data_IF_374186793637
#
_entry.id   IF_374186793637
#
_cell.length_a   1.000
_cell.length_b   1.000
_cell.length_c   1.000
_cell.angle_alpha   90.00
_cell.angle_beta   90.00
_cell.angle_gamma   90.00
#
_symmetry.space_group_name_H-M   'P 1'
#
loop_
_entity.id
_entity.type
_entity.pdbx_description
1 polymer ?
#
# COMPACT_ATOMS: atom_id res chain seq x y z
N UNK A 1 -23.52 18.53 14.87
CA UNK A 1 -22.21 18.40 15.45
C UNK A 1 -21.41 17.95 14.68
N UNK A 2 -20.42 18.27 13.68
CA UNK A 2 -19.65 17.32 13.64
C UNK A 2 -18.56 17.13 14.29
N UNK A 3 -18.59 15.57 14.90
CA UNK A 3 -17.89 14.76 16.10
C UNK A 3 -15.94 15.15 15.31
N UNK A 4 -14.67 15.40 15.81
CA UNK A 4 -13.68 15.80 15.41
C UNK A 4 -12.66 14.55 15.38
N UNK A 5 -13.31 13.32 15.17
CA UNK A 5 -12.48 12.44 14.83
C UNK A 5 -12.60 12.02 13.36
N UNK A 6 -13.24 12.83 12.38
CA UNK A 6 -12.36 12.90 11.43
C UNK A 6 -11.72 13.73 10.31
N UNK A 7 -10.33 14.08 10.55
CA UNK A 7 -9.68 14.77 9.69
C UNK A 7 -9.81 14.44 8.56
N UNK A 8 -9.86 15.61 7.19
CA UNK A 8 -10.83 15.69 5.57
C UNK A 8 -9.85 14.46 4.80
N UNK A 9 -10.72 13.66 4.10
CA UNK A 9 -10.25 13.40 2.53
C UNK A 9 -11.30 14.11 1.87
N UNK A 10 -10.61 15.27 1.14
CA UNK A 10 -11.20 15.77 0.04
C UNK A 10 -12.77 16.28 0.03
N UNK A 11 -13.34 17.55 -0.59
CA UNK A 11 -14.20 17.48 -1.29
C UNK A 11 -14.80 17.34 -2.31
N UNK A 12 -15.38 16.33 -2.76
CA UNK A 12 -15.95 15.98 -4.58
C UNK A 12 -17.66 16.47 -4.64
N UNK A 13 -17.34 16.38 -5.76
CA UNK A 13 -19.37 16.50 -6.15
C UNK A 13 -19.54 14.75 -6.65
N UNK A 14 -20.59 14.13 -6.51
CA UNK A 14 -21.22 13.47 -7.30
C UNK A 14 -21.97 13.19 -8.22
N UNK A 15 -22.41 13.21 -9.19
CA UNK A 15 -23.81 13.09 -9.96
C UNK A 15 -24.12 11.74 -10.15
N UNK A 16 -25.85 11.79 -9.39
CA UNK A 16 -26.62 10.76 -9.83
C UNK A 16 -27.14 10.78 -11.72
N UNK A 17 -28.08 9.64 -12.26
CA UNK A 17 -28.63 9.35 -13.08
C UNK A 17 -29.37 10.33 -13.72
N UNK A 18 -29.93 11.32 -12.87
CA UNK A 18 -31.19 11.53 -13.39
C UNK A 18 -30.21 13.41 -13.65
N UNK A 19 -29.06 13.53 -12.80
CA UNK A 19 -28.26 14.47 -13.16
C UNK A 19 -27.88 15.84 -11.97
N UNK A 20 -28.61 15.04 -10.94
CA UNK A 20 -28.52 15.91 -9.55
C UNK A 20 -26.95 16.02 -9.12
N UNK A 21 -26.18 16.82 -8.64
CA UNK A 21 -25.06 17.32 -7.98
C UNK A 21 -25.50 17.31 -6.40
N UNK A 22 -24.50 16.26 -6.26
CA UNK A 22 -24.55 16.19 -4.58
C UNK A 22 -23.02 16.52 -4.26
N UNK A 23 -22.89 17.52 -3.04
CA UNK A 23 -21.53 17.94 -2.35
C UNK A 23 -21.21 16.46 -1.27
N UNK A 24 -20.03 15.85 -1.76
CA UNK A 24 -19.55 14.84 -0.85
C UNK A 24 -18.47 15.14 -0.36
N UNK A 25 -18.65 14.91 1.05
CA UNK A 25 -17.39 15.10 1.86
C UNK A 25 -16.84 13.56 2.37
N UNK A 26 -15.76 13.20 2.06
CA UNK A 26 -15.23 11.48 2.35
C UNK A 26 -14.37 11.73 3.29
N UNK A 27 -14.75 11.25 4.21
CA UNK A 27 -14.13 11.03 5.88
C UNK A 27 -13.47 9.45 5.75
N UNK A 28 -12.09 9.42 5.61
CA UNK A 28 -11.55 8.19 6.26
C UNK A 28 -11.70 8.10 7.51
N UNK A 29 -11.76 6.77 7.98
CA UNK A 29 -12.12 6.79 9.19
C UNK A 29 -11.26 6.97 10.20
N UNK A 30 -12.05 6.81 12.09
CA UNK A 30 -9.84 6.81 12.48
C UNK A 30 -8.90 6.42 12.42
N UNK A 31 -8.14 7.15 11.76
CA UNK A 31 -6.56 7.30 11.62
C UNK A 31 -6.49 7.26 9.80
N UNK A 32 -7.61 7.75 9.35
CA UNK A 32 -7.31 8.85 7.92
C UNK A 32 -5.79 9.11 7.59
N UNK A 33 -4.90 9.63 8.71
CA UNK A 33 -3.64 10.40 8.41
C UNK A 33 -2.70 9.44 8.86
N UNK A 34 -3.10 8.12 9.79
CA UNK A 34 -1.76 7.23 10.09
C UNK A 34 -1.37 6.70 8.94
N UNK A 35 -0.03 6.91 8.72
CA UNK A 35 0.76 5.78 7.83
C UNK A 35 1.67 4.61 8.71
N UNK A 36 1.98 3.62 8.08
CA UNK A 36 2.94 2.62 8.17
C UNK A 36 4.15 2.80 7.12
N UNK A 37 5.25 2.65 7.64
CA UNK A 37 6.34 2.64 6.69
C UNK A 37 6.55 0.75 6.40
N UNK A 38 6.81 0.73 5.10
CA UNK A 38 6.64 -0.13 4.30
C UNK A 38 8.59 -0.25 3.84
N UNK A 39 9.48 -1.16 4.46
CA UNK A 39 10.85 -1.21 4.29
C UNK A 39 11.12 -2.36 3.36
N UNK A 40 12.05 -2.48 1.84
CA UNK A 40 11.92 -3.05 0.41
C UNK A 40 13.34 -3.20 0.89
N UNK A 41 13.64 -4.42 1.47
CA UNK A 41 14.94 -5.53 1.24
C UNK A 41 14.75 -6.44 -0.27
N UNK A 42 15.28 -5.80 -1.04
CA UNK A 42 15.56 -6.58 -2.19
C UNK A 42 16.70 -8.13 -2.31
N UNK A 43 16.61 -8.50 -1.23
CA UNK A 43 17.15 -9.97 -0.77
C UNK A 43 18.24 -10.55 -1.91
N UNK A 44 19.68 -9.91 -1.95
CA UNK A 44 20.89 -9.94 -3.11
C UNK A 44 20.03 -9.40 -4.44
N UNK A 45 18.74 -8.65 -4.83
CA UNK A 45 19.16 -7.91 -5.69
C UNK A 45 19.69 -6.97 -5.48
N UNK A 46 18.38 -5.23 -6.38
CA UNK A 46 18.66 -3.88 -6.19
C UNK A 46 17.30 -3.47 -6.35
N UNK A 47 17.15 -2.64 -5.93
CA UNK A 47 15.65 -1.64 -5.63
C UNK A 47 16.32 -0.49 -5.65
N UNK A 48 15.73 0.53 -6.09
CA UNK A 48 15.84 2.07 -6.13
C UNK A 48 15.17 2.32 -5.28
N UNK A 49 14.21 2.16 -4.48
CA UNK A 49 12.88 2.49 -3.68
C UNK A 49 13.47 1.52 -2.16
N UNK A 50 13.88 2.06 -1.29
CA UNK A 50 14.34 1.75 0.15
C UNK A 50 12.75 1.51 1.02
N UNK A 51 12.33 2.60 1.14
CA UNK A 51 10.90 2.71 2.00
C UNK A 51 9.85 3.41 1.43
N UNK A 52 8.46 2.96 1.84
CA UNK A 52 7.78 3.59 1.06
C UNK A 52 6.86 3.97 2.53
N UNK A 53 5.99 5.17 2.11
CA UNK A 53 4.59 5.43 3.63
C UNK A 53 3.13 4.76 3.23
N UNK A 54 2.80 3.72 3.96
CA UNK A 54 1.45 3.15 3.13
C UNK A 54 0.26 3.57 3.94
N UNK A 55 -0.67 4.21 3.61
CA UNK A 55 -2.20 3.97 4.47
C UNK A 55 -2.31 2.85 5.25
N UNK A 56 -2.48 3.62 6.70
CA UNK A 56 -2.88 2.55 7.97
C UNK A 56 -4.19 1.69 7.40
N UNK A 57 -4.20 0.29 7.82
CA UNK A 57 -4.74 -1.20 7.41
C UNK A 57 -5.27 -0.81 5.48
N UNK A 58 -4.05 -0.36 5.10
CA UNK A 58 -4.77 -0.34 3.47
C UNK A 58 -4.64 -1.76 2.91
N UNK A 59 -5.07 -2.40 2.09
CA UNK A 59 -4.64 -3.70 1.44
C UNK A 59 -3.99 -2.90 0.09
N UNK A 60 -2.56 -3.29 0.48
CA UNK A 60 -1.96 -3.66 -0.89
C UNK A 60 -1.61 -4.59 -1.56
N UNK A 61 -1.53 -4.28 -2.82
CA UNK A 61 -1.06 -5.07 -3.64
C UNK A 61 0.72 -5.18 -4.58
N UNK A 62 0.72 -6.38 -4.90
CA UNK A 62 2.70 -6.57 -5.37
C UNK A 62 2.49 -5.12 -6.56
N UNK A 63 1.67 -4.96 -7.50
CA UNK A 63 1.20 -4.46 -8.88
C UNK A 63 1.43 -2.39 -7.89
N UNK A 64 1.30 -2.31 -6.68
CA UNK A 64 1.61 -1.33 -6.38
C UNK A 64 2.65 -0.73 -5.30
N UNK A 65 4.10 -1.45 -5.90
CA UNK A 65 5.06 -1.78 -5.14
C UNK A 65 6.31 -1.57 -6.00
N UNK A 66 7.64 -1.15 -5.50
CA UNK A 66 8.20 -1.80 -6.67
C UNK A 66 8.78 -2.84 -6.89
N UNK A 67 9.42 -2.97 -8.23
CA UNK A 67 9.83 -3.68 -8.47
C UNK A 67 11.43 -4.00 -8.27
N UNK A 68 12.41 -5.15 -7.64
CA UNK A 68 13.40 -4.24 -7.50
C UNK A 68 14.42 -5.55 -8.98
N UNK A 69 15.59 -5.41 -9.15
CA UNK A 69 16.03 -6.29 -10.52
C UNK A 69 17.59 -7.36 -9.60
N UNK A 70 17.24 -8.37 -10.23
CA UNK A 70 18.66 -9.51 -9.31
C UNK A 70 18.83 -9.57 -10.56
N UNK A 71 20.11 -10.02 -10.97
CA UNK A 71 20.74 -10.72 -12.61
C UNK A 71 20.74 -12.17 -12.23
N UNK A 72 20.07 -12.84 -13.19
CA UNK A 72 20.25 -14.13 -13.48
C UNK A 72 18.67 -14.44 -12.84
N UNK A 73 17.77 -13.69 -12.33
CA UNK A 73 16.40 -14.25 -11.82
C UNK A 73 15.39 -13.36 -11.75
N UNK A 74 14.23 -14.04 -12.18
CA UNK A 74 12.95 -13.59 -11.91
C UNK A 74 12.46 -12.91 -10.88
N UNK A 75 11.89 -11.86 -10.84
CA UNK A 75 10.99 -11.31 -9.50
C UNK A 75 9.71 -12.00 -9.08
N UNK A 76 9.61 -13.23 -8.37
CA UNK A 76 8.36 -13.09 -8.18
C UNK A 76 7.40 -12.39 -7.26
N UNK A 77 8.26 -11.44 -6.01
CA UNK A 77 6.72 -10.68 -5.47
C UNK A 77 7.31 -10.40 -4.19
N UNK A 78 6.78 -10.10 -3.49
CA UNK A 78 7.27 -9.46 -2.17
C UNK A 78 7.22 -10.32 -1.27
N UNK A 79 7.42 -10.25 -0.14
CA UNK A 79 6.75 -11.53 1.39
C UNK A 79 7.61 -10.81 2.34
N UNK A 80 6.97 -11.74 3.40
CA UNK A 80 7.51 -11.43 4.62
C UNK A 80 8.49 -12.39 5.02
N UNK A 81 9.07 -11.68 6.50
CA UNK A 81 10.10 -12.82 7.12
C UNK A 81 9.53 -14.18 7.09
N UNK A 82 8.37 -14.24 7.67
CA UNK A 82 7.75 -15.69 8.60
C UNK A 82 7.12 -16.12 6.78
N UNK A 83 6.87 -15.44 5.82
CA UNK A 83 6.41 -16.34 4.40
C UNK A 83 7.17 -16.24 2.98
N UNK A 84 7.41 -17.27 2.86
CA UNK A 84 8.31 -17.37 1.61
C UNK A 84 7.32 -17.83 0.36
N UNK A 85 6.19 -17.24 0.69
CA UNK A 85 5.45 -17.08 -0.48
C UNK A 85 5.18 -15.46 -1.25
N UNK A 86 4.69 -14.98 -1.68
CA UNK A 86 4.80 -13.28 -2.46
C UNK A 86 3.29 -13.21 -1.91
N UNK A 87 2.74 -12.52 -0.83
CA UNK A 87 1.61 -11.94 -1.07
C UNK A 87 0.48 -11.69 -1.88
N UNK A 88 -0.44 -11.79 -2.00
CA UNK A 88 -1.57 -11.66 -3.03
C UNK A 88 -2.47 -10.29 -2.51
N UNK A 89 -2.17 -9.78 -1.51
CA UNK A 89 -2.11 -8.44 -0.84
C UNK A 89 -2.07 -8.33 1.05
N UNK A 90 -1.51 -7.68 1.43
CA UNK A 90 -1.22 -7.26 2.80
C UNK A 90 -1.87 -6.40 3.49
N UNK A 91 -2.95 -6.49 4.57
CA UNK A 91 -3.25 -5.52 5.35
C UNK A 91 -2.32 -4.98 5.82
N UNK A 92 -1.65 -3.83 5.94
CA UNK A 92 -0.46 -3.16 6.39
C UNK A 92 -0.91 -2.30 7.60
N UNK A 93 -0.66 -2.57 9.05
CA UNK A 93 -1.07 -2.21 10.18
C UNK A 93 -0.07 -1.74 11.15
N UNK A 94 1.07 -1.93 10.58
CA UNK A 94 2.78 -1.85 11.31
C UNK A 94 3.37 -1.63 10.41
N UNK A 95 4.75 -1.19 10.88
CA UNK A 95 5.97 -1.08 10.48
C UNK A 95 5.95 -2.66 9.40
N UNK A 96 6.75 -2.71 8.45
CA UNK A 96 6.87 -3.84 8.09
C UNK A 96 8.38 -4.26 6.77
N UNK A 97 9.36 -5.14 7.22
CA UNK A 97 9.81 -5.54 5.79
C UNK A 97 10.06 -6.13 5.04
N UNK A 98 9.58 -6.22 3.68
CA UNK A 98 9.31 -6.54 2.61
C UNK A 98 10.39 -7.26 2.01
N UNK A 99 10.40 -8.77 1.93
CA UNK A 99 11.80 -9.42 1.45
C UNK A 99 11.13 -9.88 0.05
N UNK A 100 12.23 -9.26 -1.03
CA UNK A 100 11.95 -10.02 -2.33
C UNK A 100 12.64 -11.50 -2.88
N UNK A 101 11.21 -12.23 -3.09
CA UNK A 101 11.46 -13.64 -3.44
C UNK A 101 11.57 -13.45 -5.16
N UNK A 102 12.84 -14.77 -5.24
CA UNK A 102 13.09 -14.38 -6.36
C UNK A 102 12.98 -15.81 -6.70
N UNK A 103 13.06 -16.71 -8.21
CA UNK A 103 13.28 -18.02 -9.11
C UNK A 103 14.19 -17.61 -9.68
N UNK A 104 15.63 -18.58 -9.73
CA UNK A 104 16.61 -18.49 -11.24
C UNK A 104 16.20 -19.09 -12.13
N UNK A 105 16.30 -18.28 -13.29
CA UNK A 105 16.37 -18.32 -14.70
C UNK A 105 17.11 -19.62 -15.37
#
# INVERSE_FOLDING_TARGET
MLHNYNRYLGVGVYQDKDGTLYWVQTFAGEKANDKVTLTFNPNGGTCNVKTMQAPYKKRMAQKDLPVPVREGYEFIGWGTFDNEYPFTGCVVDSDETLRALWKAL
#
